data_IF_702623453745
#
_entry.id   IF_702623453745
#
_cell.length_a   1.000
_cell.length_b   1.000
_cell.length_c   1.000
_cell.angle_alpha   90.00
_cell.angle_beta   90.00
_cell.angle_gamma   90.00
#
_symmetry.space_group_name_H-M   'P 1'
#
loop_
_entity.id
_entity.type
_entity.pdbx_description
1 polymer ?
#
# COMPACT_ATOMS: atom_id res chain seq x y z
N UNK A 1 -6.13 -33.18 -15.85
CA UNK A 1 -6.66 -31.16 -16.60
C UNK A 1 -6.01 -29.92 -16.05
N UNK A 2 -4.84 -29.78 -16.81
CA UNK A 2 -4.20 -28.88 -17.32
C UNK A 2 -5.27 -27.49 -17.12
N UNK A 3 -5.44 -26.74 -15.56
CA UNK A 3 -6.47 -25.59 -15.77
C UNK A 3 -5.03 -24.11 -16.23
N UNK A 4 -5.18 -24.17 -17.39
CA UNK A 4 -4.71 -22.94 -18.35
C UNK A 4 -4.83 -21.76 -17.30
N UNK A 5 -4.38 -21.11 -16.99
CA UNK A 5 -4.64 -19.44 -15.75
C UNK A 5 -4.60 -19.02 -16.71
N UNK A 6 -5.74 -18.61 -17.46
CA UNK A 6 -5.91 -17.42 -18.14
C UNK A 6 -5.16 -15.96 -17.78
N UNK A 7 -5.20 -15.39 -18.42
CA UNK A 7 -4.01 -13.67 -18.33
C UNK A 7 -5.39 -12.90 -17.62
N UNK A 8 -6.68 -12.85 -17.93
CA UNK A 8 -7.52 -12.35 -16.79
C UNK A 8 -7.44 -12.68 -16.04
N UNK A 9 -7.63 -13.72 -15.35
CA UNK A 9 -7.70 -14.26 -14.06
C UNK A 9 -6.08 -13.76 -13.01
N UNK A 10 -5.33 -13.46 -13.87
CA UNK A 10 -4.40 -13.27 -12.87
C UNK A 10 -4.07 -11.57 -13.08
N UNK A 11 -4.88 -10.81 -13.79
CA UNK A 11 -4.84 -9.84 -13.63
C UNK A 11 -5.98 -9.19 -12.85
N UNK A 12 -7.05 -9.77 -12.47
CA UNK A 12 -8.63 -10.14 -11.51
C UNK A 12 -8.14 -9.98 -10.00
N UNK A 13 -7.24 -11.45 -10.11
CA UNK A 13 -6.58 -11.81 -9.10
C UNK A 13 -5.43 -10.85 -8.38
N UNK A 14 -4.37 -10.39 -9.15
CA UNK A 14 -3.24 -9.12 -8.56
C UNK A 14 -4.43 -7.36 -8.08
N UNK A 15 -5.55 -7.55 -8.93
CA UNK A 15 -6.52 -6.54 -8.79
C UNK A 15 -6.94 -6.74 -7.28
N UNK A 16 -7.13 -8.14 -6.71
CA UNK A 16 -8.06 -8.36 -5.88
C UNK A 16 -7.17 -8.62 -4.53
N UNK A 17 -5.62 -8.90 -5.26
CA UNK A 17 -4.81 -8.94 -3.87
C UNK A 17 -4.21 -7.87 -3.64
N UNK A 18 -4.24 -6.43 -4.23
CA UNK A 18 -3.60 -5.62 -4.15
C UNK A 18 -4.50 -4.71 -3.30
N UNK A 19 -5.77 -4.63 -3.63
CA UNK A 19 -6.94 -3.82 -3.45
C UNK A 19 -6.73 -2.74 -4.17
N UNK A 20 -7.27 -2.54 -5.56
CA UNK A 20 -6.90 -1.62 -6.30
C UNK A 20 -7.72 -0.40 -6.10
N UNK A 21 -8.79 -0.30 -5.76
CA UNK A 21 -9.64 0.76 -5.89
C UNK A 21 -9.63 1.35 -4.72
N UNK A 22 -8.86 1.03 -3.42
CA UNK A 22 -8.60 1.98 -2.00
C UNK A 22 -7.42 1.84 -2.50
N UNK A 23 -6.17 1.67 -2.77
CA UNK A 23 -4.93 1.87 -3.31
C UNK A 23 -5.22 2.86 -3.46
N UNK A 24 -5.74 3.11 -4.91
CA UNK A 24 -5.86 4.40 -5.83
C UNK A 24 -6.28 5.39 -4.65
N UNK A 25 -7.76 5.33 -3.82
CA UNK A 25 -8.14 6.03 -2.81
C UNK A 25 -6.78 6.89 -1.97
N UNK A 26 -6.09 5.73 -1.69
CA UNK A 26 -5.26 6.52 -1.09
C UNK A 26 -3.83 7.02 -1.35
N UNK A 27 -3.87 6.76 -2.94
CA UNK A 27 -2.87 7.50 -3.47
C UNK A 27 -3.03 8.80 -4.05
N UNK A 28 -4.50 8.65 -3.82
CA UNK A 28 -4.94 10.46 -4.01
C UNK A 28 -4.77 11.14 -2.77
N UNK A 29 -5.23 10.56 -2.26
CA UNK A 29 -5.13 11.44 -0.08
C UNK A 29 -3.15 12.14 -0.44
N UNK A 30 -2.66 10.73 -0.93
CA UNK A 30 -0.83 11.54 -1.03
C UNK A 30 -0.77 12.51 -2.43
N UNK A 31 -1.37 12.31 -3.24
CA UNK A 31 -1.37 13.79 -4.09
C UNK A 31 -1.80 14.78 -4.02
N UNK A 32 -3.19 14.96 -3.27
CA UNK A 32 -3.58 16.14 -2.16
C UNK A 32 -2.90 16.75 -1.30
N UNK A 33 -2.05 15.99 -0.46
CA UNK A 33 -0.72 16.65 0.17
C UNK A 33 0.31 16.70 -0.47
N UNK A 34 1.22 16.17 -1.26
CA UNK A 34 2.17 16.53 -2.89
C UNK A 34 1.54 18.22 -3.32
N UNK A 35 0.17 18.16 -4.06
CA UNK A 35 -0.34 19.87 -4.34
C UNK A 35 -0.28 20.48 -3.51
N UNK A 36 -0.83 20.39 -1.43
CA UNK A 36 -0.61 21.21 -0.91
C UNK A 36 0.55 22.11 -0.83
N UNK A 37 1.68 20.92 -1.18
CA UNK A 37 2.66 21.20 0.01
C UNK A 37 3.65 21.96 -1.39
N UNK A 38 3.23 21.91 -2.76
CA UNK A 38 4.22 22.82 -3.88
C UNK A 38 3.58 24.64 -4.02
N UNK A 39 4.83 25.16 -4.50
CA UNK A 39 3.99 26.78 -4.76
C UNK A 39 4.15 26.44 -6.14
N UNK A 40 4.44 25.93 -6.91
CA UNK A 40 4.36 26.24 -8.23
C UNK A 40 4.99 24.91 -9.28
N UNK A 41 3.70 24.79 -10.25
CA UNK A 41 3.65 23.63 -11.38
C UNK A 41 4.70 23.72 -12.06
N UNK A 42 5.94 22.83 -12.45
CA UNK A 42 7.20 22.41 -13.27
C UNK A 42 7.15 21.42 -13.75
N UNK A 43 7.34 21.51 -14.89
CA UNK A 43 7.61 20.13 -15.93
C UNK A 43 8.43 18.84 -14.74
N UNK A 44 9.31 19.40 -14.13
CA UNK A 44 9.63 18.14 -12.99
C UNK A 44 8.51 17.89 -12.26
N UNK A 45 7.95 18.68 -11.72
CA UNK A 45 6.66 18.27 -10.59
C UNK A 45 5.79 17.33 -11.40
N UNK A 46 5.53 17.05 -12.72
CA UNK A 46 4.72 15.95 -13.17
C UNK A 46 5.08 14.14 -12.89
N UNK A 47 6.46 14.42 -12.95
CA UNK A 47 7.43 13.01 -12.34
C UNK A 47 7.48 12.68 -11.42
N UNK A 48 7.83 13.50 -10.49
CA UNK A 48 7.77 13.55 -8.96
C UNK A 48 6.04 12.82 -8.57
N UNK A 49 5.11 13.40 -9.35
CA UNK A 49 3.93 12.73 -9.10
C UNK A 49 3.76 11.78 -9.75
N UNK A 50 4.54 11.25 -10.42
CA UNK A 50 3.98 9.65 -11.14
C UNK A 50 4.84 9.03 -10.25
N UNK A 51 6.25 9.57 -9.83
CA UNK A 51 6.83 8.27 -8.88
C UNK A 51 5.65 8.09 -7.65
N UNK A 52 5.67 9.12 -7.31
CA UNK A 52 4.44 9.33 -6.01
C UNK A 52 3.58 8.36 -6.02
N UNK A 53 2.53 8.36 -7.24
CA UNK A 53 1.56 7.46 -7.29
C UNK A 53 1.82 6.39 -7.58
N UNK A 54 3.00 5.50 -8.61
CA UNK A 54 3.44 4.81 -8.75
C UNK A 54 4.25 3.89 -7.23
N UNK A 55 4.64 4.44 -6.84
CA UNK A 55 5.82 4.22 -5.58
C UNK A 55 4.68 3.73 -4.36
N UNK A 56 3.67 5.01 -4.54
CA UNK A 56 2.70 4.94 -2.86
C UNK A 56 1.47 3.76 -3.38
N UNK A 57 0.97 3.44 -4.90
CA UNK A 57 0.28 2.40 -5.16
C UNK A 57 1.08 1.03 -4.65
N UNK A 58 2.73 1.07 -5.52
CA UNK A 58 3.16 -0.38 -4.34
C UNK A 58 3.30 -0.14 -3.31
N UNK A 59 2.97 0.41 -2.33
CA UNK A 59 3.27 0.75 -0.94
C UNK A 59 2.12 -0.32 -0.55
N UNK A 60 0.55 0.55 -0.61
CA UNK A 60 -0.29 0.19 0.03
C UNK A 60 -0.90 -1.08 -0.91
N UNK A 61 -0.65 -1.71 -2.06
CA UNK A 61 -0.64 -2.94 -2.56
C UNK A 61 0.21 -4.16 -2.17
N UNK A 62 1.36 -3.60 -1.77
CA UNK A 62 2.15 -4.47 -0.85
C UNK A 62 1.43 -4.69 0.55
N UNK A 63 1.07 -4.15 1.08
CA UNK A 63 0.70 -3.73 2.88
C UNK A 63 -0.59 -4.47 2.36
N UNK A 64 -1.76 -4.36 1.94
CA UNK A 64 -2.70 -5.45 1.34
C UNK A 64 -2.36 -7.08 0.86
N UNK A 65 -1.39 -7.36 0.24
CA UNK A 65 -0.78 -8.30 0.02
C UNK A 65 -0.48 -9.28 1.22
N UNK A 66 0.64 -8.17 1.76
CA UNK A 66 0.53 -9.25 3.33
C UNK A 66 -0.39 -9.15 3.85
N UNK A 67 -1.58 -8.49 4.33
CA UNK A 67 -2.45 -8.19 5.06
C UNK A 67 -3.00 -9.24 4.90
N UNK A 68 -3.92 -10.03 3.61
CA UNK A 68 -4.15 -10.99 2.92
C UNK A 68 -3.55 -12.51 3.20
N UNK A 69 -2.07 -12.55 3.07
CA UNK A 69 -1.16 -13.48 3.62
C UNK A 69 -1.36 -13.76 5.55
N UNK A 70 -1.25 -12.95 6.38
CA UNK A 70 -1.49 -12.82 7.73
C UNK A 70 -2.75 -13.62 8.03
N UNK A 71 -3.78 -13.03 7.28
CA UNK A 71 -5.18 -12.88 7.82
C UNK A 71 -5.70 -14.21 7.13
N UNK A 72 -5.11 -14.85 6.47
CA UNK A 72 -5.62 -16.35 5.21
C UNK A 72 -6.83 -16.89 5.89
N UNK A 73 -6.27 -17.42 7.36
CA UNK A 73 -7.35 -18.33 8.12
C UNK A 73 -8.63 -17.87 8.31
N UNK A 74 -8.45 -16.39 9.43
CA UNK A 74 -9.91 -15.52 9.31
C UNK A 74 -10.69 -15.03 8.19
N UNK A 75 -9.84 -15.18 7.29
CA UNK A 75 -10.36 -14.50 6.12
C UNK A 75 -11.40 -15.78 5.38
N UNK A 76 -10.80 -16.67 5.38
CA UNK A 76 -11.38 -17.67 4.92
C UNK A 76 -12.90 -18.03 5.73
N UNK A 77 -12.88 -17.99 6.95
CA UNK A 77 -13.71 -17.87 7.76
C UNK A 77 -15.31 -17.20 7.95
N UNK A 78 -15.19 -15.67 7.44
CA UNK A 78 -15.88 -14.41 6.85
C UNK A 78 -16.42 -14.39 5.79
N UNK A 79 -17.55 -14.62 5.88
CA UNK A 79 -18.22 -13.97 4.74
C UNK A 79 -17.92 -13.35 3.34
N UNK A 80 -17.57 -11.93 3.82
CA UNK A 80 -17.26 -11.26 3.03
C UNK A 80 -15.80 -11.01 2.53
N UNK A 81 -14.89 -11.93 2.97
CA UNK A 81 -13.37 -12.02 2.89
C UNK A 81 -12.91 -13.28 2.44
N UNK A 82 -13.57 -14.48 2.46
CA UNK A 82 -13.51 -16.36 2.02
C UNK A 82 -13.45 -16.02 0.93
N UNK A 83 -13.35 -14.89 -0.19
CA UNK A 83 -13.48 -15.15 -1.76
C UNK A 83 -12.21 -14.57 -1.94
N UNK A 84 -11.55 -13.90 -0.98
CA UNK A 84 -10.41 -13.22 -1.41
C UNK A 84 -8.99 -14.46 -1.81
N UNK A 85 -7.67 -14.05 -2.76
CA UNK A 85 -7.64 -14.78 -3.65
C UNK A 85 -6.24 -16.03 -2.65
N UNK A 86 -5.68 -15.09 -1.49
CA UNK A 86 -4.94 -15.58 -0.71
C UNK A 86 -6.11 -16.91 -0.18
N UNK A 87 -7.07 -16.64 0.71
CA UNK A 87 -8.14 -17.26 1.76
C UNK A 87 -8.51 -18.11 0.95
N UNK A 88 -9.34 -17.58 -0.44
CA UNK A 88 -9.69 -19.02 -1.42
C UNK A 88 -8.95 -20.10 -1.84
N UNK A 89 -7.89 -19.73 -1.60
CA UNK A 89 -6.94 -21.06 -2.23
C UNK A 89 -6.43 -20.69 -3.52
N UNK A 90 -6.90 -19.62 -4.46
CA UNK A 90 -6.80 -19.11 -6.10
C UNK A 90 -5.27 -18.86 -6.03
N UNK A 91 -4.38 -17.61 -4.84
CA UNK A 91 -3.30 -17.73 -5.14
C UNK A 91 -2.75 -18.30 -3.94
N UNK A 92 -1.50 -19.30 -3.84
CA UNK A 92 -0.49 -19.51 -2.61
C UNK A 92 -0.06 -18.23 -2.08
N UNK A 93 -0.05 -18.24 -0.37
CA UNK A 93 0.92 -17.46 -0.06
C UNK A 93 2.14 -16.91 -0.35
N UNK A 94 3.00 -18.11 -0.78
CA UNK A 94 4.29 -18.09 -0.89
C UNK A 94 4.06 -16.66 -2.17
N UNK A 95 3.48 -17.05 -2.93
CA UNK A 95 3.35 -16.38 -4.57
C UNK A 95 2.60 -15.16 -3.93
N UNK A 96 1.66 -14.49 -3.19
CA UNK A 96 1.51 -13.13 -2.65
C UNK A 96 2.72 -12.61 -1.74
N UNK A 97 3.60 -13.45 -0.99
CA UNK A 97 4.70 -12.70 -0.44
C UNK A 97 5.67 -12.46 -1.46
N UNK A 98 5.77 -12.77 -2.95
CA UNK A 98 7.18 -12.35 -3.84
C UNK A 98 6.29 -11.45 -3.96
N UNK A 99 4.95 -11.28 -4.29
CA UNK A 99 4.92 -9.98 -5.22
C UNK A 99 4.27 -9.06 -4.32
N UNK A 100 4.41 -9.19 -3.23
CA UNK A 100 4.20 -7.99 -1.92
C UNK A 100 5.63 -7.55 -1.67
N UNK A 101 7.05 -8.38 -2.05
CA UNK A 101 7.59 -8.26 -1.42
C UNK A 101 8.68 -7.25 -2.67
N UNK A 102 7.82 -7.68 -4.01
CA UNK A 102 8.35 -7.00 -5.17
C UNK A 102 8.01 -5.58 -5.38
N UNK A 103 6.77 -5.23 -5.12
CA UNK A 103 5.70 -4.46 -4.66
C UNK A 103 6.59 -3.15 -4.32
N UNK A 104 6.85 -3.83 -2.48
CA UNK A 104 7.57 -3.08 -1.63
C UNK A 104 9.05 -2.56 -2.01
N UNK A 105 10.18 -3.02 -2.77
CA UNK A 105 10.86 -2.86 -3.53
C UNK A 105 11.08 -1.62 -4.61
N UNK A 106 9.96 -2.00 -5.75
CA UNK A 106 9.49 -0.94 -6.51
C UNK A 106 9.14 0.59 -5.69
N UNK A 107 8.19 0.28 -4.84
CA UNK A 107 7.41 1.21 -3.88
C UNK A 107 8.55 2.01 -2.96
N UNK A 108 9.64 1.45 -2.58
CA UNK A 108 10.66 2.19 -2.20
C UNK A 108 11.87 3.00 -2.85
N UNK A 109 12.30 2.05 -3.83
CA UNK A 109 12.91 2.71 -5.07
C UNK A 109 12.40 4.22 -5.39
N UNK A 110 11.00 3.86 -5.55
CA UNK A 110 10.73 5.17 -6.99
C UNK A 110 10.10 6.06 -5.64
N UNK A 111 10.07 5.81 -4.22
CA UNK A 111 9.91 7.20 -3.41
C UNK A 111 11.25 7.58 -2.79
N UNK A 112 12.12 6.70 -2.75
CA UNK A 112 13.31 7.09 -2.36
C UNK A 112 14.16 7.86 -3.69
N UNK A 113 13.82 7.44 -5.04
CA UNK A 113 14.27 8.40 -5.90
C UNK A 113 13.61 9.70 -5.84
N UNK A 114 12.49 10.30 -5.27
CA UNK A 114 12.08 11.30 -4.79
C UNK A 114 12.56 12.07 -3.99
N UNK A 115 12.67 11.43 -2.99
CA UNK A 115 13.83 11.85 -1.24
C UNK A 115 13.75 11.25 -0.62
N UNK A 116 15.16 10.93 0.75
CA UNK A 116 15.22 9.61 1.49
C UNK A 116 13.96 9.50 2.33
N UNK A 117 12.99 10.58 2.95
CA UNK A 117 12.50 10.60 3.79
C UNK A 117 10.63 10.32 3.50
N UNK A 118 10.55 10.41 2.00
CA UNK A 118 9.38 9.57 0.91
C UNK A 118 9.85 8.38 1.37
N UNK A 119 10.71 8.29 1.00
CA UNK A 119 10.81 6.13 1.35
C UNK A 119 10.85 5.59 2.74
N UNK A 120 11.51 6.53 3.64
CA UNK A 120 11.40 6.71 4.94
C UNK A 120 10.18 6.38 5.68
N UNK A 121 9.26 7.18 5.50
CA UNK A 121 7.42 7.14 5.44
C UNK A 121 6.65 6.14 5.04
N UNK A 122 7.01 5.28 3.58
CA UNK A 122 6.80 4.68 3.14
C UNK A 122 6.91 3.50 3.72
N UNK A 123 8.15 3.20 4.04
CA UNK A 123 8.47 1.76 5.03
C UNK A 123 7.60 1.70 6.49
N UNK A 124 8.00 3.19 7.34
CA UNK A 124 6.98 3.23 8.32
C UNK A 124 5.68 2.67 8.26
N UNK A 125 4.72 3.08 7.32
CA UNK A 125 4.00 3.17 6.39
C UNK A 125 3.45 1.33 6.68
N UNK A 126 4.32 0.62 5.78
CA UNK A 126 3.87 -0.73 5.76
C UNK A 126 4.20 -1.35 6.81
N UNK A 127 5.35 -0.88 7.28
CA UNK A 127 5.44 -1.90 8.82
C UNK A 127 4.51 -1.44 9.71
N UNK A 128 3.66 -0.61 10.20
CA UNK A 128 3.03 -0.18 11.22
C UNK A 128 1.47 -0.69 10.35
N UNK A 129 1.10 -0.79 9.50
CA UNK A 129 0.18 -1.65 9.00
C UNK A 129 0.48 -2.96 9.21
N UNK A 130 1.23 -3.60 8.16
CA UNK A 130 1.50 -4.72 8.44
C UNK A 130 1.99 -5.61 9.99
N UNK A 131 3.30 -5.33 10.33
CA UNK A 131 3.42 -6.10 11.33
C UNK A 131 2.78 -4.97 12.47
N UNK A 132 2.26 -4.38 13.22
CA UNK A 132 1.61 -3.68 14.31
C UNK A 132 -0.12 -3.51 14.11
N UNK A 133 -0.63 -3.19 13.02
CA UNK A 133 -1.93 -3.19 12.93
C UNK A 133 -2.77 -4.11 12.76
N UNK A 134 -2.27 -5.36 11.72
CA UNK A 134 -2.93 -6.03 11.03
C UNK A 134 -3.02 -7.19 12.41
N UNK A 135 -2.01 -7.75 13.42
CA UNK A 135 -1.94 -8.34 13.92
C UNK A 135 -2.93 -7.80 15.58
N UNK A 136 -2.83 -6.62 15.68
CA UNK A 136 -3.26 -6.07 16.87
C UNK A 136 -4.73 -6.35 16.83
N UNK A 137 -5.88 -6.05 15.73
CA UNK A 137 -6.56 -5.92 15.58
C UNK A 137 -7.62 -7.10 16.02
N UNK A 138 -7.04 -8.32 15.78
CA UNK A 138 -7.75 -9.27 16.41
C UNK A 138 -7.46 -9.94 17.61
N UNK A 139 -6.31 -8.75 18.64
CA UNK A 139 -6.17 -8.82 20.08
C UNK A 139 -6.67 -8.33 21.07
N UNK A 140 -6.87 -6.43 20.37
CA UNK A 140 -7.70 -5.68 21.20
C UNK A 140 -8.07 -4.46 20.36
N UNK A 141 -9.11 -3.18 20.81
CA UNK A 141 -9.84 -2.39 20.23
C UNK A 141 -9.12 -1.27 20.10
N UNK A 142 -7.61 -0.87 20.96
CA UNK A 142 -6.04 0.02 20.25
C UNK A 142 -6.28 -0.54 18.94
N UNK A 143 -6.23 -1.32 18.34
CA UNK A 143 -5.89 -1.21 16.80
C UNK A 143 -6.53 -0.43 15.97
N UNK A 144 -7.45 0.33 16.34
CA UNK A 144 -8.18 1.48 15.43
C UNK A 144 -7.51 2.66 16.01
N UNK A 145 -7.22 2.40 17.17
CA UNK A 145 -5.88 3.99 16.84
C UNK A 145 -4.75 3.91 16.74
N UNK A 146 -4.19 2.44 16.59
CA UNK A 146 -2.84 2.12 16.04
C UNK A 146 -2.93 2.45 14.27
N UNK A 147 -4.14 2.28 14.12
CA UNK A 147 -4.95 2.08 12.40
C UNK A 147 -4.83 3.53 11.74
N UNK A 148 -4.92 4.43 12.81
CA UNK A 148 -5.25 5.88 12.08
C UNK A 148 -3.57 6.41 11.80
N UNK A 149 -2.65 6.10 12.38
CA UNK A 149 -1.29 5.97 11.96
C UNK A 149 -1.14 6.00 10.61
N UNK A 150 -1.23 4.21 9.86
CA UNK A 150 -0.81 4.20 8.67
C UNK A 150 -1.74 4.90 7.65
N UNK A 151 -3.04 5.35 8.05
CA UNK A 151 -4.26 6.18 7.49
C UNK A 151 -3.38 7.48 7.30
N UNK A 152 -2.86 8.14 8.10
CA UNK A 152 -2.88 9.55 7.77
C UNK A 152 -1.41 9.84 7.20
N UNK A 153 -0.70 8.57 7.13
CA UNK A 153 0.88 8.78 6.66
C UNK A 153 0.69 9.02 4.97
N UNK A 154 -0.37 8.66 4.32
CA UNK A 154 -0.18 8.59 2.89
C UNK A 154 -0.67 10.17 2.70
N UNK A 155 -0.83 11.32 3.02
CA UNK A 155 -1.36 12.61 3.07
C UNK A 155 0.40 13.22 3.64
N UNK A 156 0.90 12.69 4.74
CA UNK A 156 1.90 13.43 4.87
C UNK A 156 3.30 12.93 4.23
N UNK A 157 2.94 12.03 3.60
CA UNK A 157 3.55 11.36 2.63
C UNK A 157 3.80 12.25 1.19
N UNK A 158 2.98 12.27 0.60
CA UNK A 158 2.92 13.59 0.06
C UNK A 158 3.25 14.90 0.15
N UNK A 159 3.25 15.83 1.21
CA UNK A 159 3.53 17.16 1.50
C UNK A 159 5.38 16.93 1.67
N UNK A 160 5.72 15.55 2.39
CA UNK A 160 6.95 15.32 2.38
C UNK A 160 8.05 15.17 1.39
N UNK A 161 7.32 14.20 0.00
CA UNK A 161 7.10 14.59 -1.19
C UNK A 161 7.90 15.75 -1.90
N UNK A 162 6.62 17.02 -1.64
CA UNK A 162 6.84 17.97 -2.53
C UNK A 162 8.13 18.92 -1.97
N UNK A 163 7.80 18.84 -0.29
CA UNK A 163 8.60 20.06 0.72
C UNK A 163 10.36 19.38 0.67
N UNK A 164 10.33 18.23 0.80
CA UNK A 164 11.24 17.23 1.30
C UNK A 164 11.67 17.53 2.72
N UNK A 165 10.54 18.21 3.42
CA UNK A 165 10.66 18.37 4.69
C UNK A 165 9.66 17.61 5.89
N UNK A 166 10.16 17.33 6.86
CA UNK A 166 8.37 16.98 7.85
C UNK A 166 8.55 17.80 8.86
N UNK A 167 6.89 18.67 8.66
CA UNK A 167 6.52 19.51 9.92
C UNK A 167 5.19 19.62 10.30
N UNK A 168 5.06 20.33 11.46
CA UNK A 168 3.72 20.84 11.78
C UNK A 168 2.69 20.77 10.91
N UNK A 169 3.09 21.47 9.15
CA UNK A 169 2.05 21.65 8.00
C UNK A 169 1.94 20.19 7.87
N UNK A 170 3.01 19.15 8.05
CA UNK A 170 2.65 17.73 7.08
C UNK A 170 1.40 17.43 8.02
#
# INVERSE_FOLDING_TARGET
>A
MTNTVSLKSIYLDFKAITKAGLAISVVFSSIAGFVLGIDHFEVSTWWVLLKLAIGGYCMVGASNAYNQVIEKDLDALMDRTKNRPVASGRMQPRVAVVVASMLTILGLVLLYSINPSSAMFGAISIFLYTSVYTPLKTMTSLSVFVGAFPGAIPFMLGWVAATGEFGIEA
#
